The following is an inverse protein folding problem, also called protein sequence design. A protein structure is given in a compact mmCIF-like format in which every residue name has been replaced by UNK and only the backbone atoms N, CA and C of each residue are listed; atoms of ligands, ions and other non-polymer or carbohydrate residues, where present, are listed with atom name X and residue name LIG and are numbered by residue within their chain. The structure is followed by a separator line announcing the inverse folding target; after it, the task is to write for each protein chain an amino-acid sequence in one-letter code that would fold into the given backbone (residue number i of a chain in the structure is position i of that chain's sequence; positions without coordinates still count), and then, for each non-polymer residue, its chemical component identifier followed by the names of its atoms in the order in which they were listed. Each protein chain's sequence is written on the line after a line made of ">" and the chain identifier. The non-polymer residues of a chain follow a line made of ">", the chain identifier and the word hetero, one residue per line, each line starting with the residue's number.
data_IF_714517576428
#
_entry.id   IF_714517576428
#
_cell.length_a   1.000
_cell.length_b   1.000
_cell.length_c   1.000
_cell.angle_alpha   90.00
_cell.angle_beta   90.00
_cell.angle_gamma   90.00
#
_symmetry.space_group_name_H-M   'P 1'
#
loop_
_entity.id
_entity.type
_entity.pdbx_description
1 polymer ?
#
# COMPACT_ATOMS: atom_id res chain seq x y z
N UNK A 1 14.12 84.50 -39.76
CA UNK A 1 14.60 84.30 -40.94
C UNK A 1 15.85 83.10 -39.96
N UNK A 2 16.01 82.03 -40.64
CA UNK A 2 17.14 80.73 -40.86
C UNK A 2 17.14 80.06 -39.76
N UNK A 3 17.25 78.91 -39.62
CA UNK A 3 17.85 77.90 -39.07
C UNK A 3 17.65 77.52 -37.88
N UNK A 4 17.85 76.34 -37.13
CA UNK A 4 18.84 75.30 -37.33
C UNK A 4 18.23 74.02 -36.28
N UNK A 5 18.35 72.40 -37.03
CA UNK A 5 18.69 71.28 -36.60
C UNK A 5 17.58 70.71 -35.44
N UNK A 6 17.00 69.53 -36.19
CA UNK A 6 17.37 68.36 -35.68
C UNK A 6 17.61 68.50 -34.72
N UNK A 7 16.95 67.17 -33.69
CA UNK A 7 16.93 65.92 -32.57
C UNK A 7 16.47 64.89 -32.57
N UNK A 8 16.68 63.55 -32.38
CA UNK A 8 16.35 62.14 -32.76
C UNK A 8 15.00 62.00 -31.30
N UNK A 9 13.79 61.32 -32.30
CA UNK A 9 12.75 60.50 -31.36
C UNK A 9 13.45 59.33 -30.76
N UNK A 10 13.85 59.24 -29.37
CA UNK A 10 13.91 57.73 -28.99
C UNK A 10 12.91 57.20 -28.36
N UNK A 11 12.81 55.87 -28.51
CA UNK A 11 11.69 55.45 -28.02
C UNK A 11 11.40 54.93 -26.91
N UNK A 12 10.15 55.29 -26.10
CA UNK A 12 9.62 54.92 -24.68
C UNK A 12 9.18 53.76 -24.89
N UNK A 13 9.92 52.74 -24.30
CA UNK A 13 9.63 51.37 -23.86
C UNK A 13 8.45 51.42 -22.74
N UNK A 14 7.27 50.59 -23.13
CA UNK A 14 6.47 50.80 -21.87
C UNK A 14 6.48 48.85 -21.27
N UNK A 15 6.29 49.10 -20.49
CA UNK A 15 6.89 47.46 -19.66
C UNK A 15 5.78 45.91 -19.65
N UNK A 16 6.49 45.21 -19.95
CA UNK A 16 5.84 44.20 -20.30
C UNK A 16 5.21 44.12 -19.09
N UNK A 17 3.68 43.30 -19.64
CA UNK A 17 2.77 43.06 -18.47
C UNK A 17 3.00 41.66 -18.24
N UNK A 18 3.67 41.28 -17.22
CA UNK A 18 3.82 39.52 -16.49
C UNK A 18 2.78 38.80 -16.44
N UNK A 19 2.48 38.05 -17.25
CA UNK A 19 1.34 37.08 -16.86
C UNK A 19 1.63 36.30 -15.71
N UNK A 20 0.40 36.67 -14.97
CA UNK A 20 0.46 36.05 -13.31
C UNK A 20 0.22 34.65 -13.74
N UNK A 21 1.06 34.00 -13.50
CA UNK A 21 1.41 32.29 -13.28
C UNK A 21 0.29 32.10 -12.09
N UNK A 22 -1.34 32.24 -11.65
CA UNK A 22 -1.95 31.33 -10.76
C UNK A 22 -1.09 30.38 -9.64
N UNK A 23 -0.03 30.81 -9.08
CA UNK A 23 0.95 29.81 -8.01
C UNK A 23 -0.26 29.03 -7.61
N UNK A 24 -0.13 28.11 -6.99
CA UNK A 24 -1.24 27.60 -6.13
C UNK A 24 -0.81 28.09 -4.67
N UNK A 25 -1.36 28.36 -3.86
CA UNK A 25 -1.09 28.83 -2.35
C UNK A 25 0.09 27.71 -1.88
N UNK A 26 1.12 28.01 -1.34
CA UNK A 26 2.05 27.28 -0.39
C UNK A 26 1.15 26.26 0.10
N UNK A 27 0.17 27.03 0.80
CA UNK A 27 -0.53 26.46 1.91
C UNK A 27 -0.76 24.70 1.41
N UNK A 28 -1.40 24.76 0.04
CA UNK A 28 -1.78 23.40 -0.71
C UNK A 28 -0.85 22.84 -0.98
N UNK A 29 0.53 23.03 -1.48
CA UNK A 29 1.79 22.49 -1.49
C UNK A 29 2.43 21.55 -0.21
N UNK A 30 2.36 22.69 0.69
CA UNK A 30 2.57 21.75 2.30
C UNK A 30 1.57 20.78 3.07
N UNK A 31 -0.04 21.07 2.32
CA UNK A 31 -1.05 20.50 3.09
C UNK A 31 -0.57 18.74 2.24
N UNK A 32 -0.28 18.89 0.79
CA UNK A 32 -0.10 17.61 0.42
C UNK A 32 0.42 16.47 0.75
N UNK A 33 2.14 17.16 0.87
CA UNK A 33 3.24 16.94 1.52
C UNK A 33 3.13 15.61 2.75
N UNK A 34 2.47 16.62 3.60
CA UNK A 34 2.60 16.02 5.25
C UNK A 34 1.31 14.39 4.98
N UNK A 35 0.18 14.65 4.41
CA UNK A 35 -0.80 13.65 3.82
C UNK A 35 0.14 12.72 3.48
N UNK A 36 1.02 12.94 2.27
CA UNK A 36 1.93 11.92 1.96
C UNK A 36 3.05 11.41 2.77
N UNK A 37 3.44 11.67 3.08
CA UNK A 37 4.40 11.62 4.57
C UNK A 37 3.81 10.86 5.78
N UNK A 38 2.54 10.86 6.05
CA UNK A 38 1.76 10.31 6.78
C UNK A 38 1.28 8.98 6.24
N UNK A 39 0.97 8.59 4.89
CA UNK A 39 0.75 7.30 4.30
C UNK A 39 2.08 6.72 4.51
N UNK A 40 2.67 7.48 3.67
CA UNK A 40 4.21 6.67 3.55
C UNK A 40 5.17 5.80 4.51
N UNK A 41 4.70 6.61 5.97
CA UNK A 41 5.42 6.32 7.13
C UNK A 41 4.42 4.81 7.77
N UNK A 42 3.42 4.92 7.54
CA UNK A 42 2.28 3.99 7.65
C UNK A 42 2.71 2.31 6.99
N UNK A 43 2.98 2.86 5.63
CA UNK A 43 3.24 1.81 4.89
C UNK A 43 4.58 1.40 5.31
N UNK A 44 5.56 2.13 5.14
CA UNK A 44 6.65 1.72 6.02
C UNK A 44 6.83 0.75 7.25
N UNK A 45 6.09 1.13 7.99
CA UNK A 45 5.76 0.39 9.30
C UNK A 45 5.01 -0.83 8.97
N UNK A 46 3.73 -0.63 8.32
CA UNK A 46 3.02 -2.11 7.87
C UNK A 46 4.10 -3.26 7.23
N UNK A 47 4.98 -2.91 6.28
CA UNK A 47 6.18 -4.05 5.54
C UNK A 47 6.70 -4.32 6.40
N UNK A 48 7.83 -3.61 7.19
CA UNK A 48 8.44 -4.51 8.34
C UNK A 48 7.54 -4.87 9.47
N UNK A 49 6.61 -4.53 10.32
CA UNK A 49 5.73 -5.49 10.32
C UNK A 49 5.26 -6.26 9.92
N UNK A 50 5.06 -7.29 9.30
CA UNK A 50 4.72 -8.00 7.89
C UNK A 50 5.64 -8.49 7.98
N UNK A 51 6.75 -8.57 6.77
CA UNK A 51 8.23 -9.17 7.07
C UNK A 51 8.60 -9.43 8.13
N UNK A 52 8.62 -8.68 9.27
CA UNK A 52 9.57 -9.16 10.24
C UNK A 52 8.86 -10.73 10.60
N UNK A 53 6.95 -10.53 11.24
CA UNK A 53 6.62 -11.36 11.26
C UNK A 53 6.94 -12.93 10.46
N UNK A 54 6.70 -12.89 9.27
CA UNK A 54 7.19 -13.98 8.00
C UNK A 54 8.54 -14.46 8.38
N UNK A 55 9.50 -13.64 8.83
CA UNK A 55 10.89 -14.13 9.18
C UNK A 55 10.63 -14.41 10.40
N UNK A 56 10.11 -14.34 11.54
CA UNK A 56 10.19 -15.24 12.70
C UNK A 56 9.17 -16.55 11.94
N UNK A 57 8.36 -16.68 11.14
CA UNK A 57 7.54 -18.09 11.06
C UNK A 57 8.85 -18.74 10.52
N UNK A 58 9.56 -18.25 9.29
CA UNK A 58 10.76 -18.81 8.84
C UNK A 58 11.91 -19.68 9.68
N UNK A 59 12.24 -18.55 10.66
CA UNK A 59 13.40 -18.83 11.09
C UNK A 59 13.35 -19.47 12.41
N UNK A 60 12.29 -18.89 13.52
CA UNK A 60 12.60 -18.65 14.80
C UNK A 60 11.25 -19.97 15.26
N UNK A 61 11.63 -20.37 16.01
CA UNK A 61 10.78 -21.43 16.99
C UNK A 61 9.65 -21.26 17.23
N UNK A 62 9.25 -19.71 17.77
CA UNK A 62 8.07 -19.40 18.23
C UNK A 62 8.12 -19.46 19.52
N UNK A 63 7.06 -18.24 19.92
CA UNK A 63 7.37 -17.75 21.53
C UNK A 63 6.47 -18.45 22.70
N UNK A 64 5.85 -19.60 22.26
CA UNK A 64 5.22 -20.94 23.37
C UNK A 64 6.57 -21.98 23.43
N UNK A 65 7.36 -22.20 22.19
CA UNK A 65 8.38 -23.17 22.22
C UNK A 65 9.36 -22.59 23.04
N UNK A 66 9.81 -21.39 22.71
CA UNK A 66 10.99 -20.66 23.28
C UNK A 66 10.64 -20.53 24.86
N UNK A 67 9.60 -19.91 25.31
CA UNK A 67 9.33 -19.94 26.61
C UNK A 67 9.24 -21.18 27.30
N UNK A 68 8.67 -22.52 26.54
CA UNK A 68 9.06 -23.67 27.50
C UNK A 68 10.09 -24.25 27.89
N UNK A 69 11.11 -23.84 26.68
CA UNK A 69 12.57 -24.07 27.15
C UNK A 69 13.72 -22.86 27.40
N UNK A 70 13.58 -21.67 27.51
CA UNK A 70 13.82 -20.42 28.30
C UNK A 70 13.61 -20.14 29.42
N UNK A 71 12.13 -20.59 29.39
CA UNK A 71 11.59 -19.79 31.01
C UNK A 71 11.60 -18.64 31.04
N UNK A 72 11.98 -17.61 32.31
CA UNK A 72 12.26 -16.65 32.85
C UNK A 72 13.55 -15.62 32.66
N UNK A 73 13.78 -16.55 31.71
CA UNK A 73 15.45 -16.06 31.62
C UNK A 73 15.64 -14.45 31.34
N UNK A 74 16.09 -13.83 31.89
CA UNK A 74 16.48 -11.97 31.79
C UNK A 74 17.89 -12.21 30.77
N UNK A 75 18.70 -12.93 30.12
CA UNK A 75 19.57 -13.05 29.00
C UNK A 75 19.09 -11.88 28.26
N UNK A 76 20.15 -11.02 27.52
CA UNK A 76 19.86 -9.68 26.33
C UNK A 76 19.17 -10.71 25.13
N UNK A 77 19.12 -11.70 24.49
CA UNK A 77 18.66 -12.88 23.81
C UNK A 77 17.11 -12.57 24.26
N UNK A 78 17.03 -13.38 25.32
CA UNK A 78 15.67 -13.80 25.85
C UNK A 78 15.04 -12.50 26.18
N UNK A 79 15.58 -11.28 26.59
CA UNK A 79 14.33 -10.23 27.11
C UNK A 79 14.32 -9.38 25.26
N UNK A 80 15.32 -9.39 24.20
CA UNK A 80 14.78 -8.89 23.01
C UNK A 80 13.55 -10.38 22.32
N UNK A 81 13.82 -11.73 22.28
CA UNK A 81 12.91 -12.02 22.06
C UNK A 81 11.40 -12.31 22.94
N UNK A 82 11.62 -11.68 24.26
CA UNK A 82 10.17 -11.62 24.88
C UNK A 82 9.61 -9.91 24.15
N UNK A 83 10.43 -8.44 24.22
CA UNK A 83 10.19 -7.91 23.59
C UNK A 83 8.94 -8.04 22.26
N UNK A 84 9.68 -8.76 21.16
CA UNK A 84 9.21 -8.85 19.92
C UNK A 84 7.75 -9.63 19.97
N UNK A 85 7.57 -9.78 21.60
CA UNK A 85 6.13 -10.42 21.59
C UNK A 85 5.00 -9.75 20.52
N UNK A 86 4.95 -8.51 20.39
CA UNK A 86 3.68 -7.90 19.59
C UNK A 86 4.11 -7.94 18.04
N UNK A 87 4.70 -8.89 17.63
CA UNK A 87 5.18 -9.15 16.15
C UNK A 87 4.28 -10.43 15.76
N UNK A 88 3.96 -11.09 17.16
CA UNK A 88 2.76 -12.09 16.80
C UNK A 88 1.69 -11.73 15.94
N UNK A 89 0.75 -10.20 16.30
CA UNK A 89 0.09 -9.54 15.36
C UNK A 89 0.55 -8.91 14.08
N UNK A 90 1.51 -9.38 13.49
CA UNK A 90 2.16 -8.68 12.48
C UNK A 90 1.34 -8.71 11.34
N UNK A 91 0.68 -9.48 11.22
CA UNK A 91 -0.20 -9.93 9.86
C UNK A 91 -1.47 -8.53 9.80
N UNK A 92 -1.64 -7.80 11.11
CA UNK A 92 -2.49 -6.43 11.37
C UNK A 92 -1.71 -5.59 10.42
N UNK A 93 -0.35 -5.83 9.57
CA UNK A 93 0.04 -4.87 8.17
C UNK A 93 -0.65 -5.08 7.42
N UNK A 94 -1.86 -6.01 7.19
CA UNK A 94 -2.31 -6.42 5.56
C UNK A 94 -3.59 -5.61 5.45
N UNK A 95 -4.25 -5.61 6.48
CA UNK A 95 -5.15 -4.28 6.62
C UNK A 95 -5.15 -2.60 6.62
N UNK A 96 -3.55 -2.53 7.24
CA UNK A 96 -3.39 -1.13 6.97
C UNK A 96 -3.15 -1.19 5.44
N UNK A 97 -2.32 -2.01 4.44
CA UNK A 97 -2.16 -1.42 2.94
C UNK A 97 -3.32 -1.90 2.26
N UNK A 98 -4.24 -2.01 3.11
CA UNK A 98 -5.30 -2.34 1.77
C UNK A 98 -6.40 -0.64 1.86
N UNK A 99 -6.39 -0.43 3.46
CA UNK A 99 -7.09 0.87 3.96
C UNK A 99 -6.33 1.79 3.19
N UNK A 100 -4.52 1.92 3.21
CA UNK A 100 -3.90 3.15 2.64
C UNK A 100 -4.34 2.87 1.00
N UNK A 101 -4.52 1.54 0.48
CA UNK A 101 -4.46 1.63 -0.95
C UNK A 101 -5.83 2.07 -1.79
N UNK A 102 -7.14 1.88 -0.84
CA UNK A 102 -7.71 2.38 -1.47
C UNK A 102 -8.02 3.93 -1.12
N UNK A 103 -8.02 4.38 -0.50
CA UNK A 103 -7.46 5.38 -0.12
C UNK A 103 -6.49 6.29 -1.44
N UNK A 104 -5.35 5.81 -1.77
CA UNK A 104 -4.36 6.05 -2.53
C UNK A 104 -5.28 6.22 -4.15
N UNK A 105 -5.59 5.23 -4.12
CA UNK A 105 -6.07 4.73 -5.46
C UNK A 105 -7.89 5.95 -5.79
N UNK A 106 -8.40 6.06 -4.86
CA UNK A 106 -9.88 6.50 -5.07
C UNK A 106 -9.16 8.33 -4.72
N UNK A 107 -8.48 8.85 -3.87
CA UNK A 107 -8.35 10.43 -3.63
C UNK A 107 -8.36 10.99 -4.67
N UNK A 108 -7.81 10.66 -6.02
CA UNK A 108 -7.57 11.58 -7.17
C UNK A 108 -9.20 11.60 -7.52
N UNK A 109 -9.84 10.79 -8.06
CA UNK A 109 -10.97 10.98 -8.68
C UNK A 109 -12.21 11.16 -7.62
N UNK A 110 -12.01 11.55 -6.41
CA UNK A 110 -12.75 11.62 -5.74
C UNK A 110 -13.03 13.12 -5.56
N UNK A 111 -11.43 13.73 -4.99
CA UNK A 111 -11.19 15.18 -5.17
C UNK A 111 -11.69 15.88 -7.23
N UNK A 112 -11.53 15.14 -8.25
CA UNK A 112 -12.18 15.69 -9.51
C UNK A 112 -13.42 15.67 -9.45
N UNK A 113 -14.37 14.31 -9.18
CA UNK A 113 -15.36 14.37 -8.70
C UNK A 113 -16.27 15.38 -7.58
N UNK A 114 -15.28 15.78 -6.87
CA UNK A 114 -15.78 16.91 -6.15
C UNK A 114 -15.60 18.26 -6.67
N UNK A 115 -14.84 18.24 -7.32
CA UNK A 115 -14.67 19.76 -8.59
C UNK A 115 -15.04 19.86 -9.73
N UNK A 116 -15.52 18.70 -10.35
CA UNK A 116 -16.72 18.92 -11.13
C UNK A 116 -17.76 17.07 -10.98
N UNK A 117 -18.90 17.97 -11.09
CA UNK A 117 -19.62 16.44 -10.84
C UNK A 117 -19.65 15.60 -12.11
N UNK A 118 -19.60 15.90 -13.23
CA UNK A 118 -19.64 15.66 -14.84
C UNK A 118 -18.43 14.76 -14.77
N UNK A 119 -17.40 14.45 -14.11
CA UNK A 119 -15.91 14.12 -14.39
C UNK A 119 -16.28 12.25 -14.66
N UNK A 120 -15.65 11.55 -15.28
CA UNK A 120 -15.89 10.35 -15.47
C UNK A 120 -14.51 10.17 -15.65
N UNK A 121 -14.46 8.70 -15.08
CA UNK A 121 -12.90 7.59 -15.14
C UNK A 121 -12.88 6.67 -16.15
N UNK A 122 -11.75 7.69 -17.06
CA UNK A 122 -11.22 6.92 -18.05
C UNK A 122 -10.56 5.37 -17.37
N UNK A 123 -11.41 4.33 -18.06
CA UNK A 123 -10.86 2.89 -17.28
C UNK A 123 -9.84 2.59 -17.81
N UNK A 124 -9.69 2.59 -19.41
CA UNK A 124 -8.85 2.08 -19.97
C UNK A 124 -7.52 2.06 -19.57
N UNK A 125 -7.27 3.72 -19.73
CA UNK A 125 -5.96 4.90 -19.15
C UNK A 125 -5.93 4.10 -17.52
N UNK A 126 -7.00 4.01 -16.58
CA UNK A 126 -6.53 3.67 -15.45
C UNK A 126 -5.87 2.13 -15.16
N UNK A 127 -6.71 1.29 -16.16
CA UNK A 127 -5.92 -0.04 -16.34
C UNK A 127 -4.40 -0.21 -16.71
N UNK A 128 -4.51 0.21 -17.92
CA UNK A 128 -2.92 0.64 -18.58
C UNK A 128 -2.10 0.80 -17.47
N UNK A 129 -1.94 2.18 -17.06
CA UNK A 129 -1.40 2.53 -15.88
C UNK A 129 -0.77 1.48 -14.99
N UNK A 130 -1.65 1.29 -14.20
CA UNK A 130 -1.44 -0.03 -13.25
C UNK A 130 -1.17 -1.00 -13.50
N UNK A 131 -1.56 -1.75 -14.35
CA UNK A 131 -0.70 -2.68 -15.64
C UNK A 131 0.62 -2.70 -15.48
N UNK A 132 1.63 -1.44 -16.06
CA UNK A 132 2.29 -0.79 -16.53
C UNK A 132 3.12 -0.68 -14.99
N UNK A 133 2.92 -0.53 -13.96
CA UNK A 133 3.65 -0.47 -12.42
C UNK A 133 3.86 -1.90 -11.65
N UNK A 134 2.58 -2.55 -11.82
CA UNK A 134 2.33 -3.84 -11.20
C UNK A 134 3.06 -5.01 -11.86
N UNK A 135 2.80 -5.02 -12.80
CA UNK A 135 3.65 -6.46 -14.12
C UNK A 135 4.44 -6.76 -13.97
N UNK A 136 5.88 -5.34 -14.47
CA UNK A 136 6.80 -5.62 -14.45
C UNK A 136 8.10 -6.43 -13.05
N UNK A 137 7.41 -5.84 -12.24
CA UNK A 137 7.53 -6.22 -10.96
C UNK A 137 7.02 -7.10 -10.09
N UNK A 138 6.29 -7.93 -10.60
CA UNK A 138 5.25 -9.12 -10.26
C UNK A 138 6.16 -10.46 -11.44
N UNK A 139 6.59 -9.84 -12.39
CA UNK A 139 7.38 -10.89 -13.15
C UNK A 139 9.31 -11.15 -12.21
N UNK A 140 9.75 -9.69 -12.18
CA UNK A 140 10.82 -9.98 -11.37
C UNK A 140 10.54 -10.32 -10.60
N UNK A 141 9.60 -10.24 -9.38
CA UNK A 141 9.38 -11.13 -8.30
C UNK A 141 9.33 -12.63 -8.17
N UNK A 142 8.34 -13.00 -9.42
CA UNK A 142 8.32 -14.74 -10.09
C UNK A 142 9.37 -15.23 -10.19
N UNK A 143 10.67 -14.64 -10.89
CA UNK A 143 11.42 -14.80 -11.31
C UNK A 143 12.42 -15.09 -10.00
N UNK A 144 12.72 -14.18 -10.00
CA UNK A 144 13.44 -14.02 -8.14
C UNK A 144 12.85 -15.18 -7.24
N UNK A 145 11.85 -15.54 -7.18
CA UNK A 145 11.47 -16.45 -6.23
C UNK A 145 11.30 -18.02 -6.79
N UNK A 146 11.12 -17.75 -8.15
CA UNK A 146 12.26 -19.48 -9.03
C UNK A 146 13.62 -19.08 -8.84
N UNK A 147 14.19 -18.33 -8.58
CA UNK A 147 15.85 -18.29 -8.88
C UNK A 147 16.10 -19.04 -7.67
N UNK A 148 15.86 -18.30 -6.10
CA UNK A 148 15.89 -18.46 -4.71
C UNK A 148 15.54 -19.86 -4.25
N UNK A 149 14.28 -20.51 -4.97
CA UNK A 149 13.53 -21.59 -4.49
C UNK A 149 14.57 -22.80 -4.77
N UNK A 150 14.88 -22.60 -6.41
CA UNK A 150 15.46 -23.65 -6.93
C UNK A 150 16.96 -24.13 -6.27
N UNK A 151 17.64 -23.03 -5.59
CA UNK A 151 18.81 -22.91 -5.07
C UNK A 151 18.09 -24.04 -3.77
N UNK A 152 17.31 -23.44 -3.21
CA UNK A 152 17.18 -23.51 -1.85
C UNK A 152 16.35 -25.17 -1.75
N UNK A 153 16.27 -25.82 -2.76
CA UNK A 153 15.76 -26.91 -3.14
C UNK A 153 16.92 -28.18 -3.41
N UNK A 154 17.97 -27.67 -3.86
CA UNK A 154 19.33 -28.30 -3.57
C UNK A 154 19.95 -28.61 -2.59
N UNK A 155 19.45 -28.00 -0.57
CA UNK A 155 19.76 -27.66 0.23
C UNK A 155 18.82 -28.94 1.24
N UNK A 156 19.50 -29.61 1.35
CA UNK A 156 18.50 -30.81 2.65
C UNK A 156 19.02 -30.56 3.79
N UNK A 157 18.22 -30.38 4.78
CA UNK A 157 16.72 -30.50 4.62
C UNK A 157 15.78 -28.89 3.89
N UNK A 158 14.56 -29.53 3.11
CA UNK A 158 13.71 -28.44 2.25
C UNK A 158 12.86 -27.60 3.57
N UNK A 159 12.92 -26.94 3.35
CA UNK A 159 11.89 -25.77 4.03
C UNK A 159 10.57 -26.03 3.42
N UNK A 160 10.20 -26.04 4.59
CA UNK A 160 8.17 -26.61 4.21
C UNK A 160 7.39 -25.34 3.77
N UNK A 161 8.23 -24.29 4.00
CA UNK A 161 7.46 -22.91 2.95
C UNK A 161 7.24 -22.73 1.58
N UNK A 162 8.33 -24.07 0.75
CA UNK A 162 8.62 -23.95 -0.25
C UNK A 162 7.59 -24.99 -0.92
N UNK A 163 6.56 -24.13 -2.05
CA UNK A 163 5.26 -25.05 -2.47
C UNK A 163 5.50 -25.24 -3.69
N UNK A 164 5.18 -25.33 -4.90
CA UNK A 164 5.72 -26.21 -6.13
C UNK A 164 5.90 -24.64 -6.75
N UNK A 165 6.89 -24.84 -7.79
CA UNK A 165 7.61 -24.12 -8.59
C UNK A 165 7.69 -24.35 -9.82
N UNK A 166 6.35 -25.29 -10.41
CA UNK A 166 6.30 -25.73 -11.37
C UNK A 166 5.48 -24.70 -12.94
N UNK A 167 4.86 -24.46 -14.02
CA UNK A 167 4.71 -23.57 -14.73
C UNK A 167 3.25 -23.79 -14.28
N UNK A 168 2.79 -24.26 -14.09
CA UNK A 168 1.32 -23.80 -13.64
C UNK A 168 1.00 -23.18 -12.63
N UNK A 169 1.68 -22.99 -11.44
CA UNK A 169 1.48 -22.07 -10.07
C UNK A 169 2.47 -21.01 -10.66
N UNK A 170 2.91 -20.64 -11.69
CA UNK A 170 3.92 -19.58 -12.00
C UNK A 170 2.99 -18.78 -13.12
N UNK A 171 1.63 -19.22 -13.92
CA UNK A 171 0.63 -18.55 -14.51
C UNK A 171 -0.30 -18.47 -13.83
N UNK A 172 -0.37 -19.03 -12.67
CA UNK A 172 -1.63 -18.52 -11.78
C UNK A 172 -1.07 -17.46 -10.96
N UNK A 173 -0.27 -17.41 -10.86
CA UNK A 173 0.57 -16.11 -9.93
C UNK A 173 0.68 -14.74 -10.89
N UNK A 174 1.37 -15.22 -12.39
CA UNK A 174 1.86 -13.70 -13.64
C UNK A 174 0.15 -13.70 -13.52
N UNK A 175 -0.93 -14.26 -14.02
CA UNK A 175 -2.12 -13.72 -13.88
C UNK A 175 -2.76 -13.25 -12.44
N UNK A 176 -2.28 -13.16 -11.79
CA UNK A 176 -3.02 -12.98 -10.68
C UNK A 176 -4.33 -13.96 -9.64
N UNK A 177 -4.62 -15.23 -10.19
CA UNK A 177 -5.91 -15.76 -10.02
C UNK A 177 -5.03 -17.14 -8.49
N UNK A 178 -4.27 -16.55 -7.86
CA UNK A 178 -3.80 -17.44 -6.81
C UNK A 178 -5.35 -17.12 -5.62
N UNK A 179 -4.96 -18.08 -4.74
CA UNK A 179 -6.80 -18.63 -4.32
C UNK A 179 -7.82 -18.11 -5.07
N UNK A 180 -7.92 -18.42 -6.44
CA UNK A 180 -9.48 -18.57 -6.91
C UNK A 180 -8.66 -20.12 -7.87
N UNK A 181 -7.43 -19.75 -8.59
CA UNK A 181 -7.20 -20.97 -9.52
C UNK A 181 -6.20 -21.81 -9.28
N UNK A 182 -5.41 -21.25 -7.89
CA UNK A 182 -4.11 -22.68 -7.41
C UNK A 182 -3.46 -21.39 -6.40
N UNK A 183 -2.62 -22.17 -5.45
CA UNK A 183 -1.72 -21.36 -4.08
C UNK A 183 -0.69 -20.26 -4.73
N UNK A 184 -0.03 -20.05 -4.01
CA UNK A 184 1.05 -18.86 -3.96
C UNK A 184 2.05 -19.58 -5.15
N UNK A 185 2.88 -18.56 -5.56
CA UNK A 185 4.15 -19.23 -6.32
C UNK A 185 5.30 -19.62 -5.33
N UNK A 186 5.77 -21.17 -5.72
CA UNK A 186 6.90 -21.27 -4.61
C UNK A 186 7.20 -21.19 -2.93
N UNK A 187 7.78 -20.17 -2.44
CA UNK A 187 7.65 -19.74 -1.02
C UNK A 187 7.57 -18.50 -1.00
N UNK A 188 7.16 -17.71 -1.96
CA UNK A 188 6.41 -16.28 -2.23
C UNK A 188 5.06 -16.54 -1.16
N UNK A 189 4.75 -16.97 -0.25
CA UNK A 189 3.18 -16.73 0.38
C UNK A 189 2.63 -15.84 0.51
N UNK A 190 3.98 -14.29 0.12
CA UNK A 190 2.59 -13.05 0.23
C UNK A 190 2.24 -12.60 -1.20
N UNK A 191 2.20 -13.47 -2.38
CA UNK A 191 1.51 -12.80 -3.49
C UNK A 191 0.31 -13.09 -3.62
N UNK A 192 -0.50 -13.96 -2.37
CA UNK A 192 -1.85 -13.38 -2.54
C UNK A 192 -3.04 -12.24 -2.18
N UNK A 193 -1.96 -10.60 -1.81
CA UNK A 193 -2.43 -9.77 -1.25
C UNK A 193 -2.45 -9.25 -2.90
N UNK A 194 -1.28 -9.78 -3.48
CA UNK A 194 -1.24 -8.70 -5.08
C UNK A 194 -2.43 -9.22 -5.92
N UNK A 195 -2.84 -10.47 -5.78
CA UNK A 195 -4.15 -10.45 -6.45
C UNK A 195 -5.08 -9.87 -6.13
N UNK A 196 -5.60 -9.47 -4.87
CA UNK A 196 -6.77 -8.68 -4.17
C UNK A 196 -6.36 -7.25 -4.96
N UNK A 197 -5.09 -7.11 -4.90
CA UNK A 197 -4.63 -5.50 -5.53
C UNK A 197 -5.68 -5.77 -7.36
N UNK A 198 -5.11 -6.75 -7.97
CA UNK A 198 -5.61 -6.65 -9.09
C UNK A 198 -6.78 -6.61 -9.58
N UNK A 199 -7.89 -7.75 -8.28
CA UNK A 199 -9.08 -7.83 -8.34
C UNK A 199 -9.59 -6.41 -7.88
N UNK A 200 -9.02 -5.22 -6.94
CA UNK A 200 -9.55 -3.72 -6.97
C UNK A 200 -9.50 -3.01 -7.78
N UNK A 201 -8.53 -3.30 -8.79
CA UNK A 201 -8.13 -2.52 -10.36
C UNK A 201 -8.87 -2.74 -10.97
N UNK A 202 -9.77 -3.98 -11.24
CA UNK A 202 -10.57 -4.80 -12.30
C UNK A 202 -12.25 -3.81 -11.98
N UNK A 203 -12.30 -4.40 -10.75
CA UNK A 203 -13.65 -3.59 -10.46
C UNK A 203 -13.60 -2.10 -10.13
N UNK A 204 -12.80 -1.39 -9.77
CA UNK A 204 -12.83 0.05 -9.69
C UNK A 204 -13.79 0.83 -10.33
N UNK A 205 -13.73 0.86 -11.63
CA UNK A 205 -14.03 1.89 -12.85
C UNK A 205 -15.70 1.80 -12.40
N UNK A 206 -16.30 0.10 -12.20
CA UNK A 206 -17.81 -0.12 -11.85
C UNK A 206 -18.09 0.68 -10.43
N UNK A 207 -17.21 0.57 -9.82
CA UNK A 207 -17.36 0.81 -8.09
C UNK A 207 -17.40 2.71 -8.17
N UNK A 208 -16.56 3.13 -9.01
CA UNK A 208 -16.64 4.70 -9.16
C UNK A 208 -17.90 4.61 -9.79
N UNK A 209 -18.56 4.18 -11.31
CA UNK A 209 -19.80 4.73 -11.88
C UNK A 209 -20.66 4.16 -10.16
N UNK A 210 -20.83 2.91 -9.65
CA UNK A 210 -22.01 3.01 -8.43
C UNK A 210 -21.93 4.17 -7.73
N UNK A 211 -20.57 4.18 -7.32
CA UNK A 211 -20.23 5.83 -6.43
C UNK A 211 -21.47 7.19 -6.80
N UNK A 212 -21.41 7.70 -8.52
CA UNK A 212 -21.81 8.25 -8.75
C UNK A 212 -23.08 8.21 -8.81
N UNK A 213 -24.26 7.06 -8.79
CA UNK A 213 -24.99 6.80 -8.78
C UNK A 213 -26.07 6.83 -7.15
N UNK A 214 -25.05 5.98 -6.43
CA UNK A 214 -25.63 5.77 -4.93
C UNK A 214 -24.59 6.38 -4.07
N UNK A 215 -23.80 6.90 -3.89
CA UNK A 215 -22.97 7.67 -2.96
C UNK A 215 -22.11 6.73 -2.26
N UNK A 216 -20.78 6.90 -1.55
CA UNK A 216 -19.95 5.94 -0.96
C UNK A 216 -20.59 5.36 -0.10
N UNK A 217 -21.15 5.98 0.82
CA UNK A 217 -21.83 5.32 2.25
C UNK A 217 -22.82 4.41 2.07
N UNK A 218 -23.56 4.03 0.90
CA UNK A 218 -24.61 2.99 -0.33
C UNK A 218 -23.45 1.81 -0.45
N UNK A 219 -21.97 2.43 -1.46
CA UNK A 219 -21.39 1.60 -2.13
C UNK A 219 -20.40 0.97 -0.52
N UNK A 220 -19.99 1.07 0.38
CA UNK A 220 -19.46 0.79 1.58
C UNK A 220 -20.31 0.02 2.31
N UNK A 221 -21.67 0.00 2.73
CA UNK A 221 -22.60 -1.07 3.27
C UNK A 221 -22.79 -1.58 2.03
N UNK A 222 -23.11 -1.64 0.83
CA UNK A 222 -23.26 -3.28 -0.07
C UNK A 222 -22.03 -3.63 0.05
N UNK A 223 -21.00 -3.12 0.15
CA UNK A 223 -19.53 -4.20 -0.06
C UNK A 223 -19.14 -4.85 1.64
N UNK A 224 -20.13 -4.06 2.63
CA UNK A 224 -20.17 -4.63 3.62
C UNK A 224 -20.85 -5.98 4.28
N UNK A 225 -22.12 -5.61 3.72
CA UNK A 225 -22.78 -7.00 3.42
C UNK A 225 -22.55 -7.99 2.53
N UNK A 226 -22.04 -7.46 1.51
CA UNK A 226 -21.50 -9.21 0.53
C UNK A 226 -20.24 -9.52 1.33
N UNK A 227 -19.91 -8.43 2.06
CA UNK A 227 -18.64 -9.12 2.93
C UNK A 227 -18.85 -10.16 3.93
N UNK A 228 -20.39 -9.72 5.00
CA UNK A 228 -20.55 -10.98 5.94
C UNK A 228 -21.15 -12.05 5.07
N UNK A 229 -21.89 -12.12 4.04
CA UNK A 229 -22.11 -13.11 3.34
C UNK A 229 -21.75 -14.04 2.80
N UNK A 230 -20.93 -13.33 2.39
CA UNK A 230 -19.34 -13.93 1.53
C UNK A 230 -18.86 -15.01 3.09
N UNK A 231 -18.26 -14.61 4.28
CA UNK A 231 -17.89 -14.72 5.14
C UNK A 231 -18.72 -16.20 5.23
N UNK A 232 -20.10 -15.57 5.99
CA UNK A 232 -21.06 -16.92 6.64
C UNK A 232 -21.06 -18.34 5.31
N UNK A 233 -20.85 -17.82 4.20
CA UNK A 233 -21.48 -19.05 2.67
C UNK A 233 -20.16 -19.56 2.70
N UNK A 234 -19.30 -18.90 2.35
CA UNK A 234 -18.26 -19.59 1.56
C UNK A 234 -16.68 -19.87 2.21
N UNK A 235 -16.89 -19.30 3.74
CA UNK A 235 -15.51 -20.06 4.84
C UNK A 235 -15.79 -21.07 5.17
N UNK A 236 -17.27 -22.35 4.57
CA UNK A 236 -17.19 -23.29 4.91
C UNK A 236 -16.62 -24.01 3.93
N UNK A 237 -15.99 -23.40 2.95
CA UNK A 237 -15.61 -24.63 1.72
C UNK A 237 -14.56 -24.02 1.21
N UNK A 238 -13.37 -23.82 2.11
CA UNK A 238 -11.92 -23.44 2.13
C UNK A 238 -11.90 -22.49 0.35
N UNK A 239 -13.01 -21.85 0.05
CA UNK A 239 -12.80 -20.92 -0.93
C UNK A 239 -12.38 -19.67 -0.68
N UNK A 240 -10.77 -19.41 -0.71
CA UNK A 240 -10.45 -17.60 -0.45
C UNK A 240 -11.59 -17.16 -1.30
N UNK A 241 -12.71 -16.62 -1.56
CA UNK A 241 -13.36 -15.86 -1.67
C UNK A 241 -12.89 -14.55 -1.28
N UNK A 242 -12.68 -13.29 -2.05
CA UNK A 242 -11.89 -11.86 -1.35
C UNK A 242 -12.95 -11.30 -1.15
N UNK A 243 -14.40 -10.93 -0.28
CA UNK A 243 -15.16 -9.90 -0.12
C UNK A 243 -14.04 -9.46 1.37
N UNK A 244 -13.88 -10.39 1.73
CA UNK A 244 -13.21 -10.06 3.36
C UNK A 244 -12.40 -8.59 3.40
N UNK A 245 -11.66 -8.56 2.29
CA UNK A 245 -10.56 -7.33 2.81
C UNK A 245 -11.13 -6.27 1.41
N UNK A 246 -12.42 -6.31 0.78
CA UNK A 246 -12.98 -5.02 -0.15
C UNK A 246 -13.32 -4.48 1.09
N UNK A 247 -13.67 -4.81 2.09
CA UNK A 247 -14.72 -3.73 3.26
C UNK A 247 -13.02 -2.93 3.66
N UNK A 248 -12.01 -3.64 3.92
CA UNK A 248 -10.81 -2.78 4.37
C UNK A 248 -10.15 -1.56 3.39
N UNK A 249 -10.64 -2.03 1.94
CA UNK A 249 -10.37 -1.54 1.22
C UNK A 249 -11.33 -0.12 0.63
N UNK A 250 -12.38 -0.33 0.61
CA UNK A 250 -13.58 0.50 1.07
C UNK A 250 -13.42 1.59 1.93
N UNK A 251 -13.15 1.38 3.43
CA UNK A 251 -12.71 2.16 4.55
C UNK A 251 -11.75 3.39 3.93
N UNK A 252 -10.33 2.73 3.26
CA UNK A 252 -9.88 3.65 2.63
C UNK A 252 -10.34 5.13 1.14
N UNK A 253 -11.11 4.11 0.43
CA UNK A 253 -11.92 5.26 -0.08
C UNK A 253 -13.48 5.84 0.44
N UNK A 254 -13.66 5.71 1.03
CA UNK A 254 -14.53 6.22 2.34
C UNK A 254 -14.13 7.51 2.60
N UNK A 255 -12.20 7.77 2.92
CA UNK A 255 -11.97 8.40 3.98
C UNK A 255 -11.05 9.88 2.95
N UNK A 256 -11.10 8.75 1.50
CA UNK A 256 -10.89 10.09 0.29
C UNK A 256 -12.20 10.72 0.09
N UNK A 257 -13.72 9.67 0.09
CA UNK A 257 -14.48 11.08 -0.24
C UNK A 257 -14.98 11.86 1.03
N UNK A 258 -14.47 11.59 2.64
CA UNK A 258 -14.74 12.49 3.53
C UNK A 258 -13.96 13.80 3.07
N UNK A 259 -12.60 13.41 2.92
CA UNK A 259 -11.87 14.52 2.97
C UNK A 259 -12.15 15.19 1.37
N UNK A 260 -12.19 14.87 0.43
CA UNK A 260 -13.26 15.31 -0.57
C UNK A 260 -14.45 16.40 -0.08
N UNK A 261 -15.06 16.48 0.57
CA UNK A 261 -15.92 17.05 1.46
C UNK A 261 -17.52 16.61 0.73
N UNK A 262 -17.57 15.47 0.22
CA UNK A 262 -18.56 14.42 -0.46
C UNK A 262 -19.52 13.91 0.30
N UNK A 263 -19.17 13.87 1.74
CA UNK A 263 -19.83 13.15 2.81
C UNK A 263 -20.88 14.09 3.18
N UNK A 264 -22.28 13.50 2.97
CA UNK A 264 -23.18 14.51 3.85
C UNK A 264 -23.33 14.25 5.79
N UNK A 265 -22.66 13.15 5.78
CA UNK A 265 -21.86 12.88 7.21
C UNK A 265 -20.93 13.41 7.84
N UNK A 266 -20.84 14.71 8.83
CA UNK A 266 -19.55 15.19 9.22
C UNK A 266 -19.69 14.54 10.38
N UNK A 267 -18.49 13.44 10.76
CA UNK A 267 -17.97 13.03 11.49
C UNK A 267 -18.01 14.06 13.04
N UNK A 268 -17.63 13.59 14.28
CA UNK A 268 -17.36 14.41 15.12
C UNK A 268 -15.63 14.99 15.07
N UNK A 269 -15.72 15.74 15.57
CA UNK A 269 -14.30 16.93 15.17
C UNK A 269 -13.21 16.16 16.25
N UNK A 270 -13.71 15.75 17.35
CA UNK A 270 -12.77 15.33 18.27
C UNK A 270 -11.81 14.38 18.05
N UNK A 271 -10.49 14.72 18.04
CA UNK A 271 -9.36 13.61 18.18
C UNK A 271 -9.16 12.63 18.91
N UNK A 272 -9.75 12.82 20.23
CA UNK A 272 -9.50 11.85 21.22
C UNK A 272 -10.52 10.97 20.73
N UNK A 273 -11.73 10.86 20.38
CA UNK A 273 -12.49 9.65 20.06
C UNK A 273 -11.97 9.33 19.14
N UNK A 274 -11.25 9.60 18.01
CA UNK A 274 -11.00 9.06 16.90
C UNK A 274 -9.96 7.68 17.09
N UNK A 275 -8.82 8.95 18.04
CA UNK A 275 -7.68 7.93 18.57
C UNK A 275 -8.21 6.82 19.43
N UNK A 276 -9.37 7.07 20.10
CA UNK A 276 -9.91 6.23 21.18
C UNK A 276 -10.20 4.94 20.76
N UNK A 277 -11.04 5.21 19.43
CA UNK A 277 -11.82 4.29 19.02
C UNK A 277 -10.74 3.22 17.79
N UNK A 278 -9.90 4.23 17.38
CA UNK A 278 -8.62 2.98 16.61
C UNK A 278 -7.88 2.45 18.08
N UNK A 279 -7.20 2.93 19.30
CA UNK A 279 -6.76 1.84 19.76
C UNK A 279 -8.16 0.73 20.39
N UNK A 280 -9.21 1.12 20.59
CA UNK A 280 -10.32 -0.17 20.96
C UNK A 280 -10.20 -1.33 20.05
N UNK A 281 -10.59 -0.89 18.62
CA UNK A 281 -10.79 -1.33 17.65
C UNK A 281 -9.35 -2.56 17.55
N UNK A 282 -8.43 -1.47 17.87
CA UNK A 282 -6.81 -2.27 17.63
C UNK A 282 -6.77 -3.41 18.13
N UNK A 283 -6.89 -2.89 19.97
CA UNK A 283 -6.88 -4.07 20.82
C UNK A 283 -8.18 -5.20 20.66
N UNK A 284 -9.02 -4.61 20.66
CA UNK A 284 -10.20 -5.72 19.96
C UNK A 284 -10.04 -6.57 18.83
N UNK A 285 -9.37 -6.67 18.02
CA UNK A 285 -8.63 -6.97 16.89
C UNK A 285 -7.30 -7.94 17.63
N UNK A 286 -6.65 -7.52 18.41
CA UNK A 286 -5.97 -8.87 18.97
C UNK A 286 -6.43 -9.59 19.56
N UNK A 287 -7.54 -9.46 20.61
CA UNK A 287 -8.24 -10.78 20.97
C UNK A 287 -8.97 -11.41 20.27
N UNK A 288 -9.62 -10.47 19.25
CA UNK A 288 -10.19 -11.94 18.33
C UNK A 288 -9.36 -12.86 17.25
N UNK A 289 -8.14 -11.71 16.92
CA UNK A 289 -7.29 -12.97 16.20
C UNK A 289 -7.19 -14.09 17.00
N UNK A 290 -7.45 -14.63 17.95
CA UNK A 290 -7.31 -16.11 18.68
C UNK A 290 -8.88 -16.76 17.90
N UNK A 291 -9.72 -15.84 18.31
CA UNK A 291 -11.06 -16.69 17.99
C UNK A 291 -10.94 -17.10 16.09
N UNK A 292 -10.95 -16.21 15.10
CA UNK A 292 -10.91 -16.03 14.04
C UNK A 292 -10.01 -14.86 13.26
N UNK A 293 -9.04 -14.85 12.09
CA UNK A 293 -8.53 -14.28 11.35
C UNK A 293 -9.22 -13.15 10.42
N UNK A 294 -9.80 -13.43 10.27
CA UNK A 294 -11.24 -12.89 9.76
C UNK A 294 -11.49 -11.81 10.50
N UNK A 295 -12.27 -11.71 11.95
CA UNK A 295 -12.78 -10.80 12.51
C UNK A 295 -11.70 -9.85 12.72
N UNK A 296 -10.63 -10.46 13.39
CA UNK A 296 -9.17 -9.58 13.42
C UNK A 296 -9.11 -8.65 12.40
N UNK A 297 -8.79 -9.10 10.94
CA UNK A 297 -9.06 -8.31 10.05
C UNK A 297 -9.53 -6.73 10.10
N UNK A 298 -10.81 -7.12 10.03
CA UNK A 298 -12.05 -6.22 10.02
C UNK A 298 -11.91 -5.30 10.97
N UNK A 299 -11.42 -5.27 12.62
CA UNK A 299 -11.35 -4.73 13.20
C UNK A 299 -10.10 -4.07 13.53
N UNK A 300 -9.17 -4.93 12.98
CA UNK A 300 -7.58 -3.83 12.50
C UNK A 300 -7.72 -3.03 11.46
N UNK A 301 -8.71 -3.01 10.27
CA UNK A 301 -9.01 -2.48 9.33
C UNK A 301 -10.04 -1.16 9.72
N UNK A 302 -10.66 -1.50 10.53
CA UNK A 302 -11.78 -0.49 10.86
C UNK A 302 -11.12 0.64 11.60
N UNK A 303 -9.72 0.21 12.73
CA UNK A 303 -8.96 0.86 13.81
C UNK A 303 -7.99 1.71 13.65
N UNK A 304 -7.80 1.48 12.12
CA UNK A 304 -6.86 1.69 11.06
C UNK A 304 -7.32 3.11 10.27
N UNK A 305 -8.46 2.66 9.96
CA UNK A 305 -9.28 3.54 9.37
C UNK A 305 -9.55 4.85 10.30
N UNK A 306 -10.28 4.41 11.55
CA UNK A 306 -10.15 5.68 12.28
C UNK A 306 -8.89 6.56 12.69
N UNK A 307 -7.75 5.54 12.86
CA UNK A 307 -6.65 6.82 13.05
C UNK A 307 -6.22 7.47 11.62
N UNK A 308 -6.56 6.79 10.79
CA UNK A 308 -5.66 7.58 9.64
C UNK A 308 -6.81 8.94 9.00
N UNK A 309 -8.22 8.69 9.08
CA UNK A 309 -8.76 9.45 8.82
C UNK A 309 -8.39 10.90 9.80
N UNK A 310 -8.48 10.85 10.87
CA UNK A 310 -7.57 12.08 11.77
C UNK A 310 -6.51 12.48 11.52
N UNK A 311 -5.43 11.31 11.46
CA UNK A 311 -3.82 11.57 10.74
C UNK A 311 -3.92 12.32 9.72
N UNK A 312 -4.83 12.29 8.43
CA UNK A 312 -5.03 13.12 7.67
C UNK A 312 -5.27 14.50 7.45
N UNK A 313 -5.90 14.64 8.75
CA UNK A 313 -6.51 16.16 8.95
C UNK A 313 -5.88 17.46 9.98
N UNK A 314 -4.77 16.20 10.57
CA UNK A 314 -4.00 16.79 11.27
C UNK A 314 -2.45 17.78 10.50
N UNK A 315 -2.53 19.31 10.32
CA UNK A 315 -1.59 19.91 9.44
C UNK A 315 -0.69 19.43 9.98
N UNK A 316 -0.21 19.29 11.07
CA UNK A 316 1.10 18.88 12.05
C UNK A 316 1.81 17.46 11.07
N UNK A 317 2.21 17.85 9.73
CA UNK A 317 2.95 16.96 9.54
C UNK A 317 3.80 16.46 10.52
N UNK A 318 3.95 14.88 10.06
CA UNK A 318 4.55 14.30 10.82
C UNK A 318 6.56 14.67 11.06
N UNK A 319 6.35 16.13 11.21
CA UNK A 319 7.83 16.61 11.28
C UNK A 319 8.90 16.55 12.39
N UNK A 320 9.94 15.81 12.13
CA UNK A 320 11.14 15.37 11.63
C UNK A 320 11.69 14.62 12.75
N UNK A 321 11.18 14.29 13.73
CA UNK A 321 12.01 12.91 13.86
C UNK A 321 12.55 11.59 13.39
N UNK A 322 13.44 11.65 13.86
CA UNK A 322 14.44 10.84 12.88
C UNK A 322 14.26 9.70 12.40
N UNK A 323 13.03 8.39 13.80
CA UNK A 323 12.32 7.34 13.21
C UNK A 323 11.50 7.62 11.76
N UNK A 324 10.63 8.65 12.35
CA UNK A 324 9.69 8.77 11.10
C UNK A 324 10.52 9.36 9.43
N UNK A 325 11.25 10.25 9.89
CA UNK A 325 12.18 9.77 8.26
C UNK A 325 12.69 8.83 7.71
N UNK A 326 12.71 8.03 8.75
CA UNK A 326 13.37 6.43 8.07
C UNK A 326 12.44 5.51 7.57
N UNK A 327 11.09 5.80 8.56
CA UNK A 327 10.11 4.49 8.29
C UNK A 327 8.97 5.51 6.94
N UNK A 328 9.38 6.89 6.35
CA UNK A 328 8.94 6.69 5.56
C UNK A 328 9.57 6.90 4.43
N UNK A 329 10.93 7.00 4.73
CA UNK A 329 11.43 5.97 3.81
C UNK A 329 11.70 4.92 3.21
N UNK A 330 11.37 3.75 4.21
CA UNK A 330 10.44 2.22 4.20
C UNK A 330 9.47 1.91 2.97
N UNK A 331 8.57 3.47 3.55
CA UNK A 331 7.72 3.60 2.28
C UNK A 331 7.56 3.65 1.50
N UNK A 332 8.89 4.25 0.74
CA UNK A 332 9.02 4.26 -0.50
C UNK A 332 9.24 3.14 -1.16
N UNK A 333 9.99 2.06 -0.48
CA UNK A 333 10.30 0.73 -1.25
C UNK A 333 9.39 -0.45 -0.67
N UNK A 334 8.39 -0.12 0.51
CA UNK A 334 7.73 -1.14 0.92
C UNK A 334 6.88 -2.18 -0.05
N UNK A 335 6.78 -1.68 -1.02
CA UNK A 335 6.19 -2.63 -2.11
C UNK A 335 7.25 -4.17 -2.69
N UNK A 336 7.99 -3.33 -2.91
CA UNK A 336 9.73 -4.57 -3.17
C UNK A 336 9.97 -5.45 -1.80
N UNK A 337 10.41 -4.59 -0.79
CA UNK A 337 10.22 -5.62 0.66
C UNK A 337 9.02 -6.56 0.61
N UNK A 338 7.64 -5.83 0.59
CA UNK A 338 6.39 -6.76 0.56
C UNK A 338 6.30 -8.12 -0.58
N UNK A 339 7.16 -7.52 -1.81
CA UNK A 339 7.05 -8.90 -3.15
C UNK A 339 8.06 -10.14 -2.82
N UNK A 340 9.46 -9.47 -2.38
CA UNK A 340 10.58 -10.59 -1.56
C UNK A 340 10.80 -11.49 -0.88
N UNK A 341 10.25 -10.49 0.04
CA UNK A 341 11.26 -10.90 1.61
C UNK A 341 10.75 -12.05 1.80
N UNK A 342 9.90 -13.38 1.81
CA UNK A 342 9.54 -14.56 2.32
C UNK A 342 10.33 -15.54 1.06
N UNK A 343 10.72 -15.62 0.02
CA UNK A 343 11.95 -16.52 -0.96
C UNK A 343 13.12 -16.17 -0.51
N UNK A 344 13.50 -14.47 0.35
CA UNK A 344 14.77 -14.67 0.70
C UNK A 344 15.10 -15.01 1.92
N UNK A 345 14.09 -15.20 3.11
CA UNK A 345 14.30 -15.87 4.20
C UNK A 345 14.47 -16.84 4.22
N UNK A 346 13.57 -17.72 3.48
CA UNK A 346 13.33 -18.98 2.72
C UNK A 346 15.05 -19.74 2.43
N UNK A 347 15.29 -18.97 1.40
CA UNK A 347 16.86 -18.97 0.88
C UNK A 347 18.19 -18.95 1.89
N UNK A 348 17.99 -17.35 3.07
CA UNK A 348 18.79 -17.43 4.26
C UNK A 348 18.79 -18.93 5.08
N UNK A 349 17.17 -19.05 5.27
CA UNK A 349 17.20 -20.30 6.43
C UNK A 349 18.03 -21.16 5.67
N UNK A 350 17.83 -21.86 4.79
CA UNK A 350 18.12 -22.97 3.97
C UNK A 350 19.69 -23.00 3.81
N UNK A 351 20.25 -21.64 3.24
CA UNK A 351 21.64 -21.58 3.58
C UNK A 351 22.58 -21.20 4.45
N UNK A 352 22.26 -20.88 5.36
CA UNK A 352 22.77 -20.92 7.04
C UNK A 352 22.49 -21.81 8.27
N UNK A 353 21.41 -22.50 8.01
CA UNK A 353 20.84 -23.36 9.00
C UNK A 353 20.20 -24.52 8.44
N UNK A 354 20.28 -24.81 7.47
CA UNK A 354 19.76 -25.97 6.47
C UNK A 354 18.20 -26.02 6.90
N UNK A 355 17.82 -24.97 6.93
CA UNK A 355 16.36 -24.62 7.15
C UNK A 355 15.47 -25.52 8.80
N UNK A 356 16.66 -25.43 9.62
CA UNK A 356 16.34 -25.17 10.68
C UNK A 356 15.69 -24.55 11.43
N UNK A 357 14.88 -24.49 12.61
CA UNK A 357 14.33 -23.48 13.45
C UNK A 357 15.29 -23.39 14.69
N UNK A 358 15.35 -21.89 14.79
CA UNK A 358 16.56 -21.33 15.57
C UNK A 358 15.95 -21.10 17.13
N UNK A 359 16.88 -21.62 17.99
CA UNK A 359 15.90 -20.82 19.82
C UNK A 359 16.30 -19.20 19.66
N UNK A 360 17.36 -19.04 19.15
CA UNK A 360 17.93 -17.50 19.24
C UNK A 360 17.10 -16.82 18.11
N UNK A 361 16.80 -15.34 18.89
CA UNK A 361 16.08 -14.28 18.06
C UNK A 361 17.35 -13.37 17.27
N UNK A 362 18.18 -13.63 17.69
CA UNK A 362 19.70 -13.07 16.47
C UNK A 362 19.45 -13.65 15.24
N UNK A 363 18.96 -14.77 14.24
CA UNK A 363 18.98 -15.00 13.34
C UNK A 363 17.98 -14.11 12.24
N UNK A 364 16.65 -13.83 12.88
CA UNK A 364 15.45 -13.49 12.12
C UNK A 364 15.98 -11.86 12.67
N UNK A 365 16.52 -11.00 13.19
CA UNK A 365 16.97 -9.77 13.27
C UNK A 365 18.21 -9.54 11.77
N UNK A 366 18.77 -10.42 11.77
CA UNK A 366 20.08 -10.44 10.76
C UNK A 366 19.71 -10.26 9.42
N UNK A 367 18.30 -11.23 9.49
CA UNK A 367 17.47 -11.66 8.31
C UNK A 367 17.09 -10.16 7.40
N UNK A 368 16.29 -9.33 8.85
CA UNK A 368 15.74 -8.35 8.12
C UNK A 368 16.79 -6.84 7.95
N UNK A 369 18.18 -7.72 8.61
CA UNK A 369 19.24 -6.45 7.87
C UNK A 369 19.81 -6.45 6.71
N UNK A 370 19.53 -7.84 5.96
CA UNK A 370 19.57 -8.69 4.57
C UNK A 370 18.68 -8.09 3.71
N UNK A 371 17.74 -8.33 4.09
CA UNK A 371 16.52 -7.97 3.29
C UNK A 371 15.92 -6.70 2.69
N UNK A 372 16.02 -5.70 3.47
CA UNK A 372 16.11 -4.33 3.73
C UNK A 372 16.70 -3.94 2.63
N UNK A 373 18.06 -3.59 2.65
CA UNK A 373 18.73 -3.29 1.28
C UNK A 373 19.10 -4.42 0.18
N UNK A 374 18.66 -5.57 -0.15
CA UNK A 374 18.06 -6.41 -1.18
C UNK A 374 16.89 -5.60 -1.75
N UNK A 375 15.69 -5.81 -0.72
CA UNK A 375 14.23 -4.77 -1.28
C UNK A 375 14.47 -3.40 -2.16
N UNK A 376 15.40 -3.15 -1.15
CA UNK A 376 16.03 -1.59 -1.73
C UNK A 376 16.58 -1.63 -2.94
N UNK A 377 17.82 -2.52 -2.93
CA UNK A 377 17.98 -2.57 -4.68
C UNK A 377 17.29 -3.13 -5.41
N UNK A 378 16.14 -4.11 -5.15
CA UNK A 378 15.05 -4.43 -6.27
C UNK A 378 14.41 -2.90 -6.63
N UNK A 379 13.46 -2.46 -5.22
CA UNK A 379 13.24 -1.37 -5.98
C UNK A 379 13.74 -0.31 -6.79
N UNK A 380 14.96 0.01 -6.57
CA UNK A 380 16.01 0.69 -7.20
C UNK A 380 15.96 0.17 -8.87
N UNK A 381 15.83 -1.19 -9.15
CA UNK A 381 16.16 -1.76 -10.28
C UNK A 381 14.91 -1.69 -10.69
N UNK A 382 14.00 -2.44 -10.68
CA UNK A 382 12.92 -2.69 -11.32
C UNK A 382 11.30 -1.93 -10.71
N UNK A 383 11.22 -1.96 -9.66
CA UNK A 383 9.77 -0.94 -9.07
C UNK A 383 9.96 0.14 -9.33
N UNK A 384 11.08 1.21 -9.50
CA UNK A 384 11.39 2.65 -9.99
C UNK A 384 11.24 2.97 -11.37
N UNK A 385 11.48 2.01 -12.29
CA UNK A 385 11.33 1.98 -13.70
C UNK A 385 9.92 1.63 -13.95
N UNK A 386 9.71 0.58 -13.24
CA UNK A 386 8.21 0.57 -13.57
C UNK A 386 7.52 1.64 -13.21
N UNK A 387 7.51 2.22 -12.32
CA UNK A 387 6.68 3.22 -11.68
C UNK A 387 6.71 4.95 -12.50
N UNK A 388 8.00 5.08 -13.06
CA UNK A 388 8.31 6.13 -13.91
C UNK A 388 7.86 6.03 -15.68
N UNK A 389 8.10 4.37 -15.48
CA UNK A 389 7.46 4.02 -17.15
C UNK A 389 5.38 4.40 -17.30
N UNK A 390 5.06 3.78 -16.15
CA UNK A 390 3.46 4.18 -15.48
C UNK A 390 3.30 5.84 -15.91
N UNK A 391 4.50 6.48 -14.99
CA UNK A 391 3.89 7.90 -15.22
C UNK A 391 3.89 8.70 -16.34
N UNK A 392 4.86 7.84 -17.19
CA UNK A 392 4.61 8.66 -18.68
C UNK A 392 3.37 8.46 -19.43
N UNK A 393 2.11 7.16 -18.83
CA UNK A 393 1.28 6.94 -20.02
C UNK A 393 0.32 7.90 -19.28
N UNK A 394 0.37 8.92 -18.71
CA UNK A 394 -1.06 10.15 -18.50
C UNK A 394 -0.59 10.60 -19.70
N UNK A 395 -2.62 10.97 -20.44
CA UNK A 395 -2.40 11.62 -21.25
C UNK A 395 -2.13 12.84 -21.09
N UNK A 396 -1.21 13.08 -22.16
CA UNK A 396 -0.67 14.55 -22.25
C UNK A 396 -2.44 15.50 -22.35
N UNK A 397 -2.85 16.58 -21.90
CA UNK A 397 -3.37 17.44 -21.95
C UNK A 397 -3.43 18.06 -22.91
N UNK A 398 -4.80 17.90 -24.52
CA UNK A 398 -4.41 18.19 -25.17
C UNK A 398 -5.01 19.74 -25.12
N UNK A 399 -3.54 20.59 -25.67
CA UNK A 399 -3.47 21.67 -25.37
C UNK A 399 -4.53 22.38 -26.48
N UNK A 400 -5.91 22.31 -25.89
CA UNK A 400 -6.95 23.23 -26.49
C UNK A 400 -6.87 24.44 -26.95
N UNK A 401 -6.22 24.23 -28.10
CA UNK A 401 -5.45 25.46 -29.04
C UNK A 401 -6.48 25.38 -30.21
N UNK A 402 -7.62 25.19 -30.08
CA UNK A 402 -9.31 25.21 -31.15
C UNK A 402 -10.29 26.89 -30.31
N UNK A 403 -9.59 28.20 -31.26
CA UNK A 403 -9.68 29.21 -30.68
C UNK A 403 -9.43 29.90 -31.38
N UNK A 404 -9.15 30.26 -33.25
CA UNK A 404 -8.44 31.93 -33.76
C UNK A 404 -9.04 31.78 -35.15
N UNK A 405 -10.37 30.93 -35.47
CA UNK A 405 -10.88 30.96 -36.91
C UNK A 405 -12.13 31.07 -37.01
N UNK A 406 -12.63 32.17 -36.38
CA UNK A 406 -13.42 32.65 -37.37
C UNK A 406 -13.46 33.96 -37.22
N UNK A 407 -12.82 34.96 -38.44
CA UNK A 407 -13.54 35.94 -38.79
C UNK A 407 -14.00 36.03 -39.75
N UNK A 408 -15.66 36.60 -39.77
CA UNK A 408 -16.37 36.39 -40.82
C UNK A 408 -16.01 37.72 -41.72
N UNK A 409 -16.73 37.55 -43.21
CA UNK A 409 -16.16 38.07 -44.29
C UNK A 409 -17.29 39.64 -44.03
#
# INVERSE_FOLDING_TARGET
>A
MSDTALTATTATTAPAQSLAFSAAPADAHVSSAGKEQVIDVMRGFAALLVAYFHCRQVVWVGMQSFHHAVGTSLAPGSLIAYATFPIAWGSAGVPIFFVISGYCIHRGAAFRLAHDPHYRLDAGNFWMRRFARIYPVLLAALLLTLALDSISLQLPPVNHKIREIGLYPFLVNLFSLQGVAGHTYGSNGALWTLSLEVQFYAIYPLLFALRRRFGINAIVVGVALVNIVSALVLERHDIQFFPSYWFSWMLGAWIAEAQAGATRVRPPRSARLWYGLAALFTLAGCGAFYVGQYLAFQLWAIGFACYLYKALETRRAAAGSAPMRVLSRLGDFSFSLYLIHLPLFVLLSSVIYRSELQMSIWPSLGYMCIAIPVAYAFYRLVELPAMKWSANLKPKARAKVEGAGVRVA
#
